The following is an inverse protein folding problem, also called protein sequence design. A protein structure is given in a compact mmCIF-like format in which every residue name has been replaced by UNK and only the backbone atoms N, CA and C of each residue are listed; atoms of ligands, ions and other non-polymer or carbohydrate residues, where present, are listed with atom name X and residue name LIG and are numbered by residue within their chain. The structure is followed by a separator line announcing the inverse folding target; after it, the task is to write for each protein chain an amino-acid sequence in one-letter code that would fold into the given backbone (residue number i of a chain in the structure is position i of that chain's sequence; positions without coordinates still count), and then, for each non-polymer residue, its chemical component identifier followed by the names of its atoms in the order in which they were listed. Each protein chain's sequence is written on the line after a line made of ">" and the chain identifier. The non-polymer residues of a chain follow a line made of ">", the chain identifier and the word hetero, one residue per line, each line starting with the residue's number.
data_IF_514314329549
#
_entry.id   IF_514314329549
#
_cell.length_a   1.000
_cell.length_b   1.000
_cell.length_c   1.000
_cell.angle_alpha   90.00
_cell.angle_beta   90.00
_cell.angle_gamma   90.00
#
_symmetry.space_group_name_H-M   'P 1'
#
loop_
_entity.id
_entity.type
_entity.pdbx_description
1 polymer ?
#
# COMPACT_ATOMS: atom_id res chain seq x y z
N UNK A 1 1.76 -1.72 -20.10
CA UNK A 1 2.15 -2.63 -18.52
C UNK A 1 0.46 -2.07 -18.47
N UNK A 2 -0.26 -3.33 -18.28
CA UNK A 2 -1.34 -3.62 -17.54
C UNK A 2 -1.99 -2.91 -16.44
N UNK A 3 -2.59 -1.70 -16.36
CA UNK A 3 -2.34 -0.33 -15.24
C UNK A 3 -3.73 -1.20 -14.11
N UNK A 4 -3.77 -2.43 -13.49
CA UNK A 4 -4.38 -2.93 -12.84
C UNK A 4 -4.50 -2.46 -11.62
N UNK A 5 -5.37 -1.24 -11.25
CA UNK A 5 -5.35 -0.97 -9.23
C UNK A 5 -4.89 -2.48 -8.70
N UNK A 6 -4.12 -2.54 -7.51
CA UNK A 6 -4.16 -3.54 -7.26
C UNK A 6 -5.63 -4.28 -5.93
N UNK A 7 -6.01 -5.40 -6.30
CA UNK A 7 -7.15 -5.83 -5.48
C UNK A 7 -7.03 -6.71 -4.22
N UNK A 8 -6.00 -6.68 -3.76
CA UNK A 8 -5.66 -7.56 -2.75
C UNK A 8 -4.49 -6.69 -2.07
N UNK A 9 -4.52 -7.40 -0.65
CA UNK A 9 -2.96 -7.20 0.40
C UNK A 9 -2.04 -7.27 -0.43
N UNK A 10 -1.84 -8.03 -1.07
CA UNK A 10 -0.53 -8.88 -1.49
C UNK A 10 -0.42 -8.08 -2.83
N UNK A 11 -1.20 -7.81 -3.36
CA UNK A 11 -1.04 -7.05 -4.50
C UNK A 11 -0.30 -5.47 -4.69
N UNK A 12 -1.67 -5.02 -3.36
CA UNK A 12 -0.69 -3.66 -2.74
C UNK A 12 0.27 -3.55 -1.40
N UNK A 13 0.70 -4.48 -1.22
CA UNK A 13 2.00 -4.46 -1.01
C UNK A 13 3.36 -4.59 -1.86
N UNK A 14 3.09 -5.46 -2.91
CA UNK A 14 3.82 -5.48 -4.55
C UNK A 14 4.01 -3.83 -4.64
N UNK A 15 3.01 -3.12 -4.50
CA UNK A 15 2.65 -1.88 -5.17
C UNK A 15 3.57 -1.24 -4.41
N UNK A 16 3.21 -1.12 -2.63
CA UNK A 16 4.15 -0.19 -2.15
C UNK A 16 5.52 -0.30 -2.03
N UNK A 17 5.90 -1.53 -2.27
CA UNK A 17 7.22 -2.11 -1.99
C UNK A 17 8.66 -0.88 -3.27
N UNK A 18 7.72 -0.29 -3.80
CA UNK A 18 8.20 0.82 -4.77
C UNK A 18 8.76 1.86 -3.86
N UNK A 19 8.03 2.10 -2.62
CA UNK A 19 8.32 3.28 -1.31
C UNK A 19 10.03 2.76 -0.94
N UNK A 20 10.96 3.50 -0.63
CA UNK A 20 12.24 3.28 -0.20
C UNK A 20 12.36 4.02 1.35
N UNK A 21 11.35 4.90 1.46
CA UNK A 21 11.31 5.35 3.10
C UNK A 21 9.59 5.66 3.31
N UNK A 22 9.47 6.00 4.52
CA UNK A 22 7.91 5.68 5.08
C UNK A 22 7.23 6.67 4.51
N UNK A 23 7.70 8.07 4.65
CA UNK A 23 7.04 8.92 3.98
C UNK A 23 6.30 9.13 2.61
N UNK A 24 7.23 8.32 2.06
CA UNK A 24 6.84 8.01 0.15
C UNK A 24 6.08 7.07 0.35
N UNK A 25 5.97 6.04 1.29
CA UNK A 25 4.76 4.50 1.64
C UNK A 25 3.59 5.71 1.93
N UNK A 26 3.68 6.60 3.04
CA UNK A 26 2.43 7.28 3.30
C UNK A 26 2.04 8.04 2.26
N UNK A 27 2.59 8.99 1.15
CA UNK A 27 2.13 9.90 0.32
C UNK A 27 1.31 8.54 -0.90
N UNK A 28 2.18 7.05 -1.02
CA UNK A 28 1.43 6.47 -1.65
C UNK A 28 -0.05 5.99 -1.20
N UNK A 29 -0.16 5.64 -0.11
CA UNK A 29 -1.47 5.06 0.60
C UNK A 29 -2.51 6.45 0.55
N UNK A 30 -2.16 7.39 0.60
CA UNK A 30 -3.10 8.44 1.03
C UNK A 30 -3.62 8.93 -0.81
N UNK A 31 -2.29 8.56 -2.08
CA UNK A 31 -3.44 8.41 -3.05
C UNK A 31 -3.84 7.74 -3.62
N UNK A 32 -4.19 6.41 -2.98
CA UNK A 32 -4.73 5.28 -2.82
C UNK A 32 -5.69 5.40 -2.29
N UNK A 33 -6.40 5.79 -1.16
CA UNK A 33 -7.75 6.01 -0.26
C UNK A 33 -8.47 6.66 -1.29
N UNK A 34 -7.70 8.00 -1.81
CA UNK A 34 -8.91 8.85 -2.61
C UNK A 34 -9.21 8.72 -3.73
N UNK A 35 -9.01 7.23 -4.04
CA UNK A 35 -9.25 6.28 -5.11
C UNK A 35 -10.47 5.36 -5.24
N UNK A 36 -9.86 5.01 -4.06
CA UNK A 36 -10.34 3.04 -3.48
C UNK A 36 -11.82 3.78 -3.02
N UNK A 37 -13.02 3.35 -3.50
CA UNK A 37 -14.53 3.43 -3.30
C UNK A 37 -15.31 2.63 -1.84
N UNK A 38 -14.37 1.78 -1.43
CA UNK A 38 -15.14 0.59 -0.71
C UNK A 38 -14.31 0.26 0.58
N UNK A 39 -15.27 0.37 1.74
CA UNK A 39 -13.96 -0.02 2.85
C UNK A 39 -13.21 -1.36 2.45
N UNK A 40 -13.69 -2.30 2.26
CA UNK A 40 -13.10 -3.52 1.53
C UNK A 40 -11.97 -3.41 0.87
N UNK A 41 -11.61 -2.34 -0.18
CA UNK A 41 -10.33 -2.34 -0.70
C UNK A 41 -9.37 -1.18 0.09
N UNK A 42 -10.45 -0.22 0.52
CA UNK A 42 -9.31 0.11 1.56
C UNK A 42 -8.69 -0.25 2.40
N UNK A 43 -9.28 -1.22 3.13
CA UNK A 43 -8.82 -1.97 4.12
C UNK A 43 -7.42 -3.02 3.25
N UNK A 44 -7.65 -3.77 2.40
CA UNK A 44 -6.88 -4.26 1.66
C UNK A 44 -5.56 -3.46 1.38
N UNK A 45 -5.49 -1.96 1.05
CA UNK A 45 -4.71 -1.27 1.09
C UNK A 45 -3.65 -0.98 2.12
N UNK A 46 -4.23 -0.67 3.48
CA UNK A 46 -3.84 -0.58 4.90
C UNK A 46 -2.93 -1.86 5.27
N UNK A 47 -3.60 -2.90 4.60
CA UNK A 47 -3.23 -3.80 5.40
C UNK A 47 -1.68 -4.28 4.67
N UNK A 48 -1.77 -3.61 3.26
CA UNK A 48 -0.45 -3.87 2.29
C UNK A 48 0.66 -2.82 2.76
N UNK A 49 0.35 -1.60 2.97
CA UNK A 49 1.17 -0.65 3.51
C UNK A 49 1.69 -0.84 5.02
N UNK A 50 0.50 -1.58 6.24
CA UNK A 50 1.54 -1.83 7.31
C UNK A 50 2.58 -3.03 6.90
N UNK A 51 2.05 -4.10 6.42
CA UNK A 51 3.23 -4.34 5.73
C UNK A 51 4.64 -4.52 5.49
N UNK A 52 4.57 -3.31 4.72
CA UNK A 52 5.78 -2.39 3.80
C UNK A 52 6.14 -2.08 4.79
N UNK A 53 5.56 -1.12 5.63
CA UNK A 53 6.05 -0.44 6.99
C UNK A 53 7.24 -1.25 7.67
N UNK A 54 6.80 -2.61 8.05
CA UNK A 54 7.81 -3.51 8.92
C UNK A 54 8.51 -3.75 8.09
N UNK A 55 8.27 -3.49 6.95
CA UNK A 55 9.92 -4.17 5.85
C UNK A 55 10.60 -2.88 6.01
N UNK A 56 10.21 -1.58 6.15
CA UNK A 56 11.15 -0.47 6.30
C UNK A 56 11.59 -0.07 7.75
N UNK A 57 11.26 -0.50 8.89
CA UNK A 57 11.38 -0.10 10.02
C UNK A 57 12.08 -1.03 10.50
N UNK A 58 12.18 -2.46 10.22
CA UNK A 58 12.69 -3.82 10.81
C UNK A 58 12.21 -4.15 12.01
N UNK A 59 12.43 -5.47 12.65
CA UNK A 59 12.47 -5.63 13.44
C UNK A 59 13.23 -4.68 14.67
N UNK A 60 12.27 -4.13 14.97
CA UNK A 60 12.47 -3.64 16.28
C UNK A 60 13.42 -4.61 17.66
#
# INVERSE_FOLDING_TARGET
>A
MTTTTPKSRTDWLIFFRRAKNVDTLDLMLDGALKKLNTPAEQADAILGHEARLNELEGPG
#
